data_IF_205467620551
#
_entry.id   IF_205467620551
#
_cell.length_a   1.000
_cell.length_b   1.000
_cell.length_c   1.000
_cell.angle_alpha   90.00
_cell.angle_beta   90.00
_cell.angle_gamma   90.00
#
_symmetry.space_group_name_H-M   'P 1'
#
loop_
_entity.id
_entity.type
_entity.pdbx_description
1 polymer ?
#
# COMPACT_ATOMS: atom_id res chain seq x y z
N UNK A 1 -5.93 -17.16 5.19
CA UNK A 1 -5.06 -15.61 5.82
C UNK A 1 -3.76 -15.56 5.55
N UNK A 2 -3.17 -14.59 4.82
CA UNK A 2 -1.77 -14.74 4.37
C UNK A 2 -0.82 -14.43 5.68
N UNK A 3 -0.23 -14.90 6.44
CA UNK A 3 0.65 -14.85 7.54
C UNK A 3 2.13 -13.91 7.26
N UNK A 4 2.17 -14.09 5.58
CA UNK A 4 3.68 -13.21 5.61
C UNK A 4 3.49 -11.89 4.88
N UNK A 5 1.76 -11.14 5.37
CA UNK A 5 1.56 -9.72 4.77
C UNK A 5 1.33 -9.21 6.30
N UNK A 6 2.00 -8.04 6.13
CA UNK A 6 2.42 -6.91 6.82
C UNK A 6 1.43 -5.59 6.84
N UNK A 7 0.96 -5.04 7.68
CA UNK A 7 0.10 -3.69 7.58
C UNK A 7 0.47 -2.80 8.09
N UNK A 8 0.86 -1.57 7.71
CA UNK A 8 1.19 -0.28 8.75
C UNK A 8 0.06 0.91 8.34
N UNK A 9 -0.60 1.53 9.66
CA UNK A 9 -1.59 2.62 9.68
C UNK A 9 -1.37 3.37 10.06
N UNK A 10 -1.94 4.78 9.22
CA UNK A 10 -1.20 5.89 9.47
C UNK A 10 -2.35 7.10 9.94
N UNK A 11 -2.60 8.04 10.54
CA UNK A 11 -3.15 9.14 10.80
C UNK A 11 -2.68 10.30 10.04
N UNK A 12 -3.79 10.96 9.08
CA UNK A 12 -2.91 11.88 8.24
C UNK A 12 -4.04 12.94 8.39
N UNK A 13 -3.24 14.06 9.19
CA UNK A 13 -4.38 15.15 9.29
C UNK A 13 -3.70 16.60 8.46
N UNK A 14 -4.82 17.14 7.70
CA UNK A 14 -4.76 18.31 6.60
C UNK A 14 -5.76 17.65 5.43
N UNK A 15 -5.58 19.04 4.62
CA UNK A 15 -6.39 18.41 3.07
C UNK A 15 -4.92 17.35 2.26
N UNK A 16 -5.41 16.55 1.55
CA UNK A 16 -4.77 15.61 0.61
C UNK A 16 -5.40 15.83 -0.61
N UNK A 17 -4.49 16.07 -1.37
CA UNK A 17 -5.08 16.00 -2.62
C UNK A 17 -4.06 14.96 -3.23
N UNK A 18 -5.67 13.98 -3.71
CA UNK A 18 -5.30 12.27 -3.93
C UNK A 18 -4.90 12.08 -5.29
N UNK A 19 -4.49 13.35 -6.37
CA UNK A 19 -4.32 13.30 -7.59
C UNK A 19 -2.51 12.87 -7.31
N UNK A 20 -1.93 14.11 -6.37
CA UNK A 20 -0.92 14.32 -6.20
C UNK A 20 0.08 13.14 -5.34
N UNK A 21 -0.53 12.88 -4.55
CA UNK A 21 -0.59 11.35 -3.48
C UNK A 21 -0.19 10.46 -4.05
N UNK A 22 -1.36 9.89 -5.13
CA UNK A 22 -1.01 9.03 -6.06
C UNK A 22 0.02 8.84 -7.02
N UNK A 23 0.88 10.32 -7.46
CA UNK A 23 1.38 10.77 -8.11
C UNK A 23 2.84 10.36 -7.30
N UNK A 24 3.19 10.71 -6.02
CA UNK A 24 3.91 10.48 -5.45
C UNK A 24 4.30 9.24 -5.13
N UNK A 25 3.06 8.14 -4.92
CA UNK A 25 3.83 6.54 -4.77
C UNK A 25 4.31 6.21 -6.18
N UNK A 26 3.57 6.38 -7.37
CA UNK A 26 3.70 5.85 -8.47
C UNK A 26 5.33 6.49 -8.64
N UNK A 27 5.49 7.66 -8.35
CA UNK A 27 7.10 7.95 -9.03
C UNK A 27 8.11 6.70 -7.70
N UNK A 28 8.02 6.78 -6.29
CA UNK A 28 8.41 5.93 -5.30
C UNK A 28 8.67 5.01 -5.81
N UNK A 29 7.32 3.77 -6.81
CA UNK A 29 7.53 2.86 -7.11
C UNK A 29 8.63 2.98 -8.19
N UNK A 30 8.50 3.84 -9.43
CA UNK A 30 9.79 4.01 -10.28
C UNK A 30 10.79 4.15 -10.20
N UNK A 31 10.98 4.62 -8.52
CA UNK A 31 12.16 4.62 -8.00
C UNK A 31 12.57 3.46 -7.55
N UNK A 32 12.67 2.78 -6.94
CA UNK A 32 12.80 1.57 -6.03
C UNK A 32 12.41 0.24 -6.57
N UNK A 33 13.22 -0.28 -7.30
CA UNK A 33 13.48 -1.95 -8.32
C UNK A 33 12.43 -2.88 -7.12
N UNK A 34 12.47 -3.08 -6.19
CA UNK A 34 12.12 -3.94 -5.15
C UNK A 34 10.17 -3.64 -5.35
N UNK A 35 10.45 -2.88 -5.33
CA UNK A 35 8.15 -2.51 -4.93
C UNK A 35 7.88 -2.52 -6.69
N UNK A 36 8.86 -2.98 -7.38
CA UNK A 36 8.62 -3.68 -9.24
C UNK A 36 8.91 -4.99 -8.85
N UNK A 37 8.88 -5.61 -8.09
CA UNK A 37 9.24 -6.69 -7.94
C UNK A 37 8.58 -8.21 -8.14
N UNK A 38 8.36 -9.40 -9.06
CA UNK A 38 7.42 -9.99 -8.59
C UNK A 38 8.35 -11.89 -8.58
N UNK A 39 7.92 -13.06 -7.65
CA UNK A 39 8.38 -13.91 -7.69
C UNK A 39 7.74 -15.11 -8.51
N UNK A 40 8.58 -16.03 -9.41
CA UNK A 40 8.14 -16.78 -9.82
C UNK A 40 8.52 -18.17 -9.19
N UNK A 41 8.61 -18.86 -8.93
CA UNK A 41 8.80 -20.39 -8.82
C UNK A 41 8.21 -21.63 -9.15
N UNK A 42 7.03 -21.50 -9.16
CA UNK A 42 6.14 -22.48 -10.19
C UNK A 42 6.88 -23.17 -11.41
N UNK A 43 7.07 -24.43 -11.46
CA UNK A 43 7.35 -25.21 -12.48
C UNK A 43 9.08 -24.79 -12.37
N UNK A 44 9.96 -24.35 -11.39
CA UNK A 44 11.21 -23.55 -11.47
C UNK A 44 11.70 -24.73 -10.32
N UNK A 45 12.56 -25.06 -10.46
CA UNK A 45 13.83 -25.55 -9.54
C UNK A 45 14.23 -24.42 -8.11
N UNK A 46 13.93 -23.35 -8.44
CA UNK A 46 14.41 -22.28 -8.07
C UNK A 46 13.66 -21.21 -8.04
N UNK A 47 13.06 -20.50 -7.02
CA UNK A 47 12.41 -19.12 -7.37
C UNK A 47 13.23 -17.86 -7.96
N UNK A 48 12.66 -17.36 -9.16
CA UNK A 48 13.28 -15.65 -9.51
C UNK A 48 12.58 -14.78 -9.24
N UNK A 49 13.21 -13.42 -9.09
CA UNK A 49 12.98 -12.39 -8.95
C UNK A 49 12.74 -11.36 -10.04
N UNK A 50 11.76 -11.07 -10.98
CA UNK A 50 11.53 -10.45 -11.86
C UNK A 50 11.34 -9.39 -11.48
N UNK A 51 11.79 -8.23 -11.66
CA UNK A 51 11.80 -6.81 -11.50
C UNK A 51 11.18 -6.19 -12.53
N UNK A 52 10.10 -5.94 -12.75
CA UNK A 52 9.54 -5.25 -14.05
C UNK A 52 10.11 -3.88 -14.54
N UNK A 53 9.80 -3.29 -15.81
CA UNK A 53 10.64 -1.84 -16.04
C UNK A 53 9.58 -0.78 -15.24
N UNK A 54 8.07 -1.21 -15.33
CA UNK A 54 7.11 -0.27 -14.83
C UNK A 54 5.84 -1.31 -14.67
N UNK A 55 5.83 -0.17 -13.33
CA UNK A 55 3.93 -0.95 -12.20
C UNK A 55 3.14 -0.01 -12.39
N UNK A 56 2.03 -0.38 -12.27
CA UNK A 56 1.20 0.70 -11.86
C UNK A 56 0.50 0.52 -10.55
N UNK A 57 0.46 1.48 -9.03
CA UNK A 57 0.15 1.45 -8.28
C UNK A 57 -1.23 2.29 -8.13
N UNK A 58 -2.33 1.81 -7.58
CA UNK A 58 -3.20 2.06 -8.19
C UNK A 58 -3.73 2.12 -5.96
N UNK A 59 -4.20 3.63 -5.93
CA UNK A 59 -4.52 3.64 -4.26
C UNK A 59 -6.10 3.59 -3.99
N UNK A 60 -6.57 2.69 -3.62
CA UNK A 60 -8.05 2.32 -2.93
C UNK A 60 -8.44 3.36 -1.95
N UNK A 61 -9.60 4.33 -2.36
CA UNK A 61 -9.95 5.67 -2.11
C UNK A 61 -11.42 4.98 -0.96
N UNK A 62 -11.60 5.86 -0.30
CA UNK A 62 -12.94 5.31 0.80
C UNK A 62 -13.09 7.00 1.15
N UNK A 63 -14.09 7.24 1.21
CA UNK A 63 -14.98 8.49 1.42
C UNK A 63 -16.08 7.91 2.42
N UNK A 64 -15.71 8.18 3.88
CA UNK A 64 -16.73 7.62 4.92
C UNK A 64 -16.89 8.67 5.95
N UNK A 65 -17.04 10.04 4.86
CA UNK A 65 -17.50 11.40 5.90
C UNK A 65 -18.78 10.69 6.25
N UNK A 66 -19.79 10.42 6.01
CA UNK A 66 -20.79 10.39 6.14
C UNK A 66 -21.04 9.46 7.32
N UNK A 67 -20.44 8.79 7.10
CA UNK A 67 -20.71 7.40 8.44
C UNK A 67 -20.41 8.74 9.69
N UNK A 68 -21.44 7.82 11.32
CA UNK A 68 -21.00 8.26 12.12
C UNK A 68 -19.57 7.64 12.78
N UNK A 69 -19.14 8.17 13.82
CA UNK A 69 -17.53 7.63 14.52
C UNK A 69 -17.71 6.24 14.56
N UNK A 70 -18.73 5.38 15.26
CA UNK A 70 -18.74 4.43 15.71
C UNK A 70 -18.83 3.46 14.36
N UNK A 71 -19.49 3.77 13.46
CA UNK A 71 -19.68 2.64 11.89
C UNK A 71 -18.21 3.21 11.25
N UNK A 72 -17.49 4.04 11.24
CA UNK A 72 -15.96 4.48 10.79
C UNK A 72 -15.45 3.40 11.42
N UNK A 73 -15.12 3.60 12.75
CA UNK A 73 -14.18 2.58 13.95
C UNK A 73 -14.95 1.25 13.17
N UNK A 74 -16.06 0.68 12.85
CA UNK A 74 -16.23 -0.81 12.85
C UNK A 74 -15.89 -1.10 11.22
N UNK A 75 -16.11 -0.04 10.69
CA UNK A 75 -15.72 -0.35 8.78
C UNK A 75 -14.17 -0.18 9.17
N UNK A 76 -13.20 0.35 9.32
CA UNK A 76 -11.57 0.57 9.82
C UNK A 76 -11.35 -0.93 9.96
N UNK A 77 -11.72 -1.38 11.20
CA UNK A 77 -11.21 -2.92 11.60
C UNK A 77 -11.68 -3.92 10.76
N UNK A 78 -12.48 -3.62 10.07
CA UNK A 78 -13.52 -4.91 9.31
C UNK A 78 -12.27 -4.61 7.73
N UNK A 79 -12.12 -3.75 7.45
CA UNK A 79 -11.20 -3.22 5.90
C UNK A 79 -9.68 -4.01 6.03
N UNK A 80 -9.61 -3.11 7.43
CA UNK A 80 -7.91 -3.39 7.81
C UNK A 80 -7.78 -5.35 8.13
N UNK A 81 -8.69 -5.73 8.77
CA UNK A 81 -8.74 -7.20 8.75
C UNK A 81 -9.04 -7.67 7.29
N UNK A 82 -9.80 -7.56 6.86
CA UNK A 82 -10.07 -8.21 5.01
C UNK A 82 -8.46 -8.07 3.91
N UNK A 83 -8.26 -6.61 4.22
CA UNK A 83 -6.35 -6.47 3.47
C UNK A 83 -5.77 -7.30 3.79
N UNK A 84 -5.30 -7.16 5.55
CA UNK A 84 -4.48 -8.12 5.52
C UNK A 84 -4.06 -9.56 5.21
N UNK A 85 -5.77 -10.19 5.28
CA UNK A 85 -6.31 -11.47 4.93
C UNK A 85 -6.15 -12.02 3.74
N UNK A 86 -5.97 -11.09 2.78
CA UNK A 86 -5.86 -11.34 0.78
C UNK A 86 -4.40 -11.39 0.69
N UNK A 87 -4.46 -12.47 0.03
CA UNK A 87 -3.24 -13.09 -0.60
C UNK A 87 -2.40 -12.37 -1.73
N UNK A 88 -1.54 -12.00 -1.82
CA UNK A 88 -0.73 -11.30 -2.86
C UNK A 88 -0.66 -12.39 -4.15
N UNK A 89 -0.49 -12.12 -5.47
CA UNK A 89 -0.29 -13.29 -6.50
C UNK A 89 1.16 -12.84 -6.67
N UNK A 90 2.12 -13.53 -6.02
CA UNK A 90 3.47 -13.52 -5.81
C UNK A 90 4.17 -12.87 -7.49
N UNK A 91 3.60 -13.44 -8.60
CA UNK A 91 4.37 -13.05 -9.99
C UNK A 91 3.98 -12.05 -10.32
N UNK A 92 3.01 -10.70 -9.53
CA UNK A 92 2.39 -9.90 -9.91
C UNK A 92 2.74 -8.79 -9.24
N UNK A 93 3.73 -7.65 -9.76
CA UNK A 93 3.71 -7.14 -8.38
C UNK A 93 3.23 -5.46 -8.90
N UNK A 94 3.00 -4.39 -7.87
CA UNK A 94 3.63 -4.33 -6.48
C UNK A 94 2.87 -5.19 -5.58
N UNK A 95 3.19 -5.87 -4.93
CA UNK A 95 3.47 -6.62 -3.43
C UNK A 95 3.16 -5.84 -2.79
N UNK A 96 1.95 -5.12 -2.56
CA UNK A 96 1.74 -3.60 -2.21
C UNK A 96 0.16 -3.41 -2.58
N UNK A 97 -0.46 -2.93 -1.25
CA UNK A 97 -1.87 -2.37 -1.29
C UNK A 97 -1.94 -1.00 -0.63
N UNK A 98 -2.76 -0.12 -1.41
CA UNK A 98 -2.53 1.14 -0.62
C UNK A 98 -4.53 1.41 -0.34
N UNK A 99 -5.05 1.86 0.78
CA UNK A 99 -5.88 2.30 1.19
C UNK A 99 -5.94 3.81 1.37
N UNK A 100 -6.69 4.59 1.19
CA UNK A 100 -6.77 5.26 1.37
C UNK A 100 -8.12 6.08 2.22
N UNK A 101 -8.87 6.43 3.08
CA UNK A 101 -9.70 6.73 3.79
C UNK A 101 -10.30 8.25 4.68
N UNK A 102 -11.21 8.76 4.01
CA UNK A 102 -10.97 10.47 4.52
C UNK A 102 -12.26 10.22 5.68
N UNK A 103 -12.22 10.40 6.78
CA UNK A 103 -13.46 10.49 8.20
C UNK A 103 -13.68 11.24 8.25
N UNK A 104 -13.00 12.57 7.74
CA UNK A 104 -13.22 14.53 8.11
C UNK A 104 -12.87 14.95 6.79
N UNK A 105 -13.41 16.25 7.03
CA UNK A 105 -12.28 17.04 5.55
C UNK A 105 -11.15 17.31 5.86
N UNK A 106 -10.66 17.25 6.94
CA UNK A 106 -9.12 16.99 7.42
C UNK A 106 -8.45 16.00 8.29
N UNK A 107 -8.89 15.15 7.76
CA UNK A 107 -8.79 13.68 8.82
C UNK A 107 -8.77 12.41 8.51
N UNK A 108 -7.73 11.94 7.66
CA UNK A 108 -7.56 10.81 6.85
C UNK A 108 -7.21 9.15 7.74
N UNK A 109 -7.17 8.65 7.05
CA UNK A 109 -6.69 7.20 7.60
C UNK A 109 -6.15 6.59 6.22
N UNK A 110 -4.44 5.75 6.71
CA UNK A 110 -4.03 5.57 5.18
C UNK A 110 -3.73 3.99 5.80
N UNK A 111 -3.81 2.92 4.99
CA UNK A 111 -3.46 1.59 5.34
C UNK A 111 -2.36 0.87 4.01
N UNK A 112 -1.41 0.74 4.28
CA UNK A 112 -0.22 0.02 3.70
C UNK A 112 0.07 -1.12 4.08
N UNK A 113 -0.70 -2.00 3.29
CA UNK A 113 -0.20 -3.39 3.30
C UNK A 113 0.40 -4.18 2.33
N UNK A 114 1.86 -4.95 2.48
CA UNK A 114 3.01 -5.31 1.99
C UNK A 114 2.80 -6.61 2.40
N UNK A 115 3.74 -7.29 1.05
CA UNK A 115 4.55 -9.12 1.27
C UNK A 115 5.53 -9.14 2.03
N UNK A 116 5.50 -9.70 3.01
CA UNK A 116 7.05 -9.47 4.02
C UNK A 116 8.26 -9.82 2.78
N UNK A 117 8.01 -10.34 1.83
CA UNK A 117 9.10 -10.66 0.89
C UNK A 117 9.59 -9.58 0.10
N UNK A 118 9.14 -8.41 0.43
CA UNK A 118 9.66 -7.04 -0.18
C UNK A 118 10.71 -6.24 0.77
N UNK A 119 10.87 -6.76 2.02
CA UNK A 119 10.99 -5.96 3.01
C UNK A 119 12.86 -6.23 3.32
N UNK A 120 13.63 -7.10 2.38
CA UNK A 120 15.05 -7.34 2.29
C UNK A 120 15.04 -6.29 1.64
N UNK A 121 14.94 -5.40 0.78
CA UNK A 121 15.29 -4.20 -0.20
C UNK A 121 14.36 -3.11 -0.03
N UNK A 122 13.54 -3.13 1.25
CA UNK A 122 12.56 -2.14 1.11
C UNK A 122 12.60 -1.12 2.79
N UNK A 123 12.19 0.16 2.89
CA UNK A 123 12.46 0.15 4.27
C UNK A 123 10.92 1.57 4.52
N UNK A 124 9.94 1.50 4.91
CA UNK A 124 8.86 1.58 5.03
C UNK A 124 8.82 3.07 5.40
N UNK A 125 10.16 3.09 6.46
CA UNK A 125 10.17 4.40 6.80
C UNK A 125 10.64 5.41 5.69
N UNK A 126 11.57 4.66 4.87
CA UNK A 126 12.24 5.59 3.84
C UNK A 126 11.47 5.67 2.93
N UNK A 127 10.70 5.06 2.19
CA UNK A 127 10.01 5.04 1.17
C UNK A 127 9.00 5.92 1.45
N UNK A 128 8.34 5.95 2.61
CA UNK A 128 7.16 7.40 3.32
C UNK A 128 7.25 8.35 3.34
N UNK A 129 9.08 8.41 3.77
CA UNK A 129 9.62 10.09 3.81
C UNK A 129 9.76 10.24 2.19
N UNK A 130 10.30 9.52 1.55
CA UNK A 130 10.59 9.97 -0.42
C UNK A 130 9.00 10.09 -1.01
N UNK A 131 8.06 9.34 0.09
CA UNK A 131 6.60 9.67 -0.93
C UNK A 131 6.58 11.30 -0.10
N UNK A 132 6.14 11.72 1.08
CA UNK A 132 6.46 13.06 1.26
C UNK A 132 7.07 13.92 0.63
N UNK A 133 8.57 13.79 0.86
CA UNK A 133 9.21 14.86 0.15
C UNK A 133 8.20 15.35 -1.53
N UNK A 134 8.45 14.27 -1.75
CA UNK A 134 7.79 14.37 -3.40
C UNK A 134 6.25 14.78 -3.47
N UNK A 135 5.53 14.72 -2.28
CA UNK A 135 4.28 14.79 -2.33
C UNK A 135 4.16 16.61 -1.83
N UNK A 136 4.95 17.15 -1.13
CA UNK A 136 5.28 18.29 -1.15
C UNK A 136 6.03 19.15 -2.18
#
# INVERSE_FOLDING_TARGET
MDVYNIQLHYRLHGHIDVHTFQRAWQQVVARHPVLRTGFAWEKLKQPYQVVHESVELTIARHDWRSLTAEQQDAALVALAREDKAQSFSLEVPPLMRLNLIQLAELDYRFLCTFHHMIMEGWSAAIVLREVDEIYK
#
